data_IF_384505895985
#
_entry.id   IF_384505895985
#
_cell.length_a   1.000
_cell.length_b   1.000
_cell.length_c   1.000
_cell.angle_alpha   90.00
_cell.angle_beta   90.00
_cell.angle_gamma   90.00
#
_symmetry.space_group_name_H-M   'P 1'
#
loop_
_entity.id
_entity.type
_entity.pdbx_description
1 polymer ?
#
# COMPACT_ATOMS: atom_id res chain seq x y z
N UNK A 1 11.99 2.31 5.21
CA UNK A 1 11.72 2.83 3.56
C UNK A 1 11.34 4.36 3.67
N UNK A 2 10.98 5.12 4.29
CA UNK A 2 10.26 6.07 4.24
C UNK A 2 11.07 7.35 3.90
N UNK A 3 12.71 7.32 3.87
CA UNK A 3 13.47 8.22 2.62
C UNK A 3 12.93 8.19 1.32
N UNK A 4 12.97 7.21 1.18
CA UNK A 4 12.85 6.52 -0.71
C UNK A 4 11.78 7.70 -1.34
N UNK A 5 10.94 7.62 -0.84
CA UNK A 5 9.75 8.38 -1.11
C UNK A 5 9.92 10.34 -0.80
N UNK A 6 9.85 9.96 0.36
CA UNK A 6 10.42 11.74 0.69
C UNK A 6 11.39 12.39 -0.40
N UNK A 7 12.70 11.58 -0.82
CA UNK A 7 13.51 12.44 -1.94
C UNK A 7 13.08 12.74 -2.82
N UNK A 8 11.53 12.00 -3.43
CA UNK A 8 11.29 12.19 -4.57
C UNK A 8 10.16 13.51 -4.38
N UNK A 9 9.92 13.73 -3.31
CA UNK A 9 8.97 14.83 -3.05
C UNK A 9 7.53 14.46 -2.28
N UNK A 10 7.67 13.34 -2.31
CA UNK A 10 6.26 12.69 -1.81
C UNK A 10 6.41 12.94 -0.14
N UNK A 11 4.96 13.17 0.43
CA UNK A 11 4.40 13.03 1.79
C UNK A 11 4.27 12.03 2.67
N UNK A 12 4.97 11.56 3.37
CA UNK A 12 4.78 10.12 3.76
C UNK A 12 4.47 10.05 5.11
N UNK A 13 3.27 9.27 5.51
CA UNK A 13 3.16 9.29 6.66
C UNK A 13 3.25 7.59 6.91
N UNK A 14 4.23 7.12 7.95
CA UNK A 14 4.28 5.61 8.05
C UNK A 14 3.81 5.25 9.65
N UNK A 15 3.24 4.39 9.38
CA UNK A 15 2.88 3.81 10.70
C UNK A 15 2.92 2.52 10.91
N UNK A 16 3.31 1.95 12.65
CA UNK A 16 3.90 0.50 12.47
C UNK A 16 2.96 -0.25 12.78
N UNK A 17 1.77 0.26 12.71
CA UNK A 17 0.41 -0.97 12.82
C UNK A 17 -0.91 -0.39 11.69
N UNK A 18 -1.67 -1.27 11.79
CA UNK A 18 -2.91 -0.95 11.24
C UNK A 18 -3.77 -0.18 12.71
N UNK A 19 -3.83 0.74 12.67
CA UNK A 19 -4.54 1.92 13.67
C UNK A 19 -5.67 2.26 13.06
N UNK A 20 -6.85 1.95 13.69
CA UNK A 20 -8.16 2.35 13.35
C UNK A 20 -8.57 3.86 13.14
N UNK A 21 -7.10 4.21 12.68
CA UNK A 21 -6.98 5.75 12.31
C UNK A 21 -7.97 6.16 11.00
N UNK A 22 -9.03 7.10 10.93
CA UNK A 22 -9.63 7.65 9.82
C UNK A 22 -8.61 7.14 8.85
N UNK A 23 -8.72 6.95 7.52
CA UNK A 23 -8.69 6.87 6.39
C UNK A 23 -9.00 7.99 5.75
N UNK A 24 -8.33 9.01 6.06
CA UNK A 24 -9.01 10.24 5.82
C UNK A 24 -9.04 10.14 3.94
N UNK A 25 -10.41 9.91 3.52
CA UNK A 25 -10.65 9.76 2.23
C UNK A 25 -10.68 11.30 1.94
N UNK A 26 -9.62 11.57 1.22
CA UNK A 26 -9.72 12.60 0.56
C UNK A 26 -8.25 13.58 -0.09
N UNK A 27 -7.27 13.21 0.53
CA UNK A 27 -5.99 13.46 -0.14
C UNK A 27 -4.80 12.47 0.14
N UNK A 28 -4.72 11.12 0.27
CA UNK A 28 -3.71 9.88 -0.11
C UNK A 28 -3.74 9.89 -1.31
N UNK A 29 -2.49 9.63 -2.24
CA UNK A 29 -2.18 9.36 -3.50
C UNK A 29 -2.63 7.59 -3.57
N UNK A 30 -1.65 6.85 -2.51
CA UNK A 30 -1.63 5.77 -2.63
C UNK A 30 -1.50 5.32 -0.96
N UNK A 31 -2.06 4.20 -0.39
CA UNK A 31 -1.47 3.17 0.70
C UNK A 31 -0.33 2.13 0.34
N UNK A 32 0.63 1.70 0.52
CA UNK A 32 1.63 1.01 0.90
C UNK A 32 1.69 0.27 1.92
N UNK A 33 1.19 -1.19 1.85
CA UNK A 33 0.87 -2.02 3.10
C UNK A 33 1.37 -3.28 2.90
N UNK A 34 2.50 -3.94 4.24
CA UNK A 34 3.02 -4.95 3.96
C UNK A 34 1.72 -6.20 4.19
N UNK A 35 1.65 -7.49 3.37
CA UNK A 35 0.85 -8.29 3.34
C UNK A 35 0.52 -8.81 4.76
N UNK A 36 1.57 -8.84 5.91
CA UNK A 36 1.51 -9.28 7.09
C UNK A 36 0.57 -8.67 7.78
N UNK A 37 0.33 -7.12 7.91
CA UNK A 37 -0.19 -6.43 8.16
C UNK A 37 -1.49 -6.88 8.14
N UNK A 38 -2.09 -7.35 6.57
CA UNK A 38 -3.50 -7.13 6.82
C UNK A 38 -4.01 -8.98 6.83
N UNK A 39 -2.50 -9.73 7.17
CA UNK A 39 -2.97 -11.17 7.85
C UNK A 39 -3.37 -11.10 9.10
N UNK A 40 -2.79 -10.29 9.72
CA UNK A 40 -2.86 -9.83 11.08
C UNK A 40 -4.35 -9.35 11.88
N UNK A 41 -4.85 -8.45 11.14
CA UNK A 41 -5.83 -7.86 11.32
C UNK A 41 -7.31 -7.96 10.31
N UNK A 42 -7.84 -8.99 10.76
CA UNK A 42 -9.23 -9.48 10.10
C UNK A 42 -10.24 -8.37 9.52
N UNK A 43 -10.16 -7.27 9.91
CA UNK A 43 -10.77 -6.10 9.43
C UNK A 43 -10.06 -5.14 8.83
N UNK A 44 -8.78 -5.38 8.55
CA UNK A 44 -8.20 -4.15 7.57
C UNK A 44 -8.30 -4.73 6.18
N UNK A 45 -8.56 -5.54 5.56
CA UNK A 45 -8.78 -5.60 4.03
C UNK A 45 -10.19 -5.14 3.89
N UNK A 46 -11.34 -5.39 5.01
CA UNK A 46 -12.23 -5.02 4.40
C UNK A 46 -12.63 -3.34 4.23
N UNK A 47 -12.08 -2.76 5.29
CA UNK A 47 -11.95 -1.52 5.50
C UNK A 47 -10.70 -0.51 4.72
N UNK A 48 -9.90 -1.24 3.96
CA UNK A 48 -9.35 -0.83 2.50
C UNK A 48 -10.24 -0.98 1.51
N UNK A 49 -10.77 -1.92 1.56
CA UNK A 49 -11.76 -1.85 0.23
C UNK A 49 -12.77 -0.99 0.23
N UNK A 50 -13.08 -0.61 1.32
CA UNK A 50 -14.24 0.30 1.72
C UNK A 50 -13.57 2.13 1.51
N UNK A 51 -12.59 2.38 1.76
CA UNK A 51 -11.80 3.26 1.25
C UNK A 51 -11.80 3.96 0.09
N UNK A 52 -12.07 2.89 -1.04
CA UNK A 52 -11.42 3.26 -1.91
C UNK A 52 -10.21 3.83 -2.81
N UNK A 53 -9.20 3.71 -2.05
CA UNK A 53 -7.56 4.04 -2.01
C UNK A 53 -7.11 3.06 -2.97
N UNK A 54 -6.34 3.86 -3.94
CA UNK A 54 -5.25 2.53 -4.34
C UNK A 54 -4.47 1.92 -3.60
N UNK A 55 -3.93 0.96 -3.67
CA UNK A 55 -2.92 0.44 -2.96
C UNK A 55 -1.65 -0.18 -3.32
N UNK A 56 -0.89 -0.11 -2.94
CA UNK A 56 0.64 -0.99 -3.16
C UNK A 56 0.47 -1.92 -2.64
N UNK A 57 0.75 -3.38 -2.75
CA UNK A 57 0.77 -4.45 -1.68
C UNK A 57 2.01 -4.51 -2.03
N UNK A 58 2.51 -5.10 -0.58
CA UNK A 58 4.17 -5.67 -0.36
C UNK A 58 4.21 -6.96 0.07
N UNK A 59 4.51 -7.87 -0.69
CA UNK A 59 3.98 -9.25 -0.80
C UNK A 59 5.81 -9.99 -0.08
N UNK A 60 5.16 -10.79 0.35
CA UNK A 60 6.86 -12.02 0.84
C UNK A 60 7.03 -13.09 -0.25
N UNK A 61 5.83 -13.14 -1.56
CA UNK A 61 5.80 -14.07 -2.47
C UNK A 61 6.45 -15.92 -2.51
N UNK A 62 5.98 -15.65 -1.38
CA UNK A 62 5.90 -16.94 -0.59
C UNK A 62 4.25 -17.11 -0.02
N UNK A 63 3.36 -16.43 0.70
CA UNK A 63 2.44 -16.43 0.96
C UNK A 63 1.25 -16.34 0.18
N UNK A 64 0.33 -17.38 0.36
CA UNK A 64 -1.21 -16.83 -0.89
C UNK A 64 -1.77 -15.47 -0.69
N UNK A 65 -1.87 -15.16 -2.49
CA UNK A 65 -2.28 -13.78 -2.87
C UNK A 65 -3.89 -13.75 -2.06
N UNK A 66 -3.27 -12.23 -1.43
CA UNK A 66 -4.86 -11.71 -1.26
C UNK A 66 -5.52 -10.73 -2.16
N UNK A 67 -4.93 -10.60 -3.10
CA UNK A 67 -5.23 -9.97 -4.61
C UNK A 67 -6.64 -10.38 -5.24
N UNK A 68 -8.03 -11.56 -4.78
CA UNK A 68 -8.39 -11.90 -5.23
C UNK A 68 -9.46 -11.04 -4.15
N UNK A 69 -9.57 -10.92 -3.03
CA UNK A 69 -10.61 -9.66 -2.58
C UNK A 69 -10.17 -8.52 -3.16
N UNK A 70 -9.35 -8.25 -3.55
CA UNK A 70 -9.21 -6.43 -3.92
C UNK A 70 -8.54 -6.01 -5.44
N UNK A 71 -9.59 -6.22 -6.23
CA UNK A 71 -9.80 -5.33 -7.63
C UNK A 71 -8.49 -5.43 -8.04
N UNK A 72 -8.17 -4.37 -8.89
CA UNK A 72 -6.42 -3.98 -9.23
C UNK A 72 -5.61 -3.37 -8.29
N UNK A 73 -5.32 -4.01 -7.21
CA UNK A 73 -4.22 -3.89 -6.46
C UNK A 73 -3.05 -4.35 -7.47
N UNK A 74 -1.61 -2.70 -7.16
CA UNK A 74 -0.29 -3.60 -7.42
C UNK A 74 0.63 -3.96 -6.76
N UNK A 75 0.80 -5.20 -6.60
CA UNK A 75 1.75 -5.70 -5.78
C UNK A 75 2.92 -5.89 -5.92
N UNK A 76 3.86 -5.49 -5.22
CA UNK A 76 5.55 -5.95 -5.28
C UNK A 76 6.05 -6.65 -4.22
N UNK A 77 6.49 -7.77 -5.14
CA UNK A 77 7.07 -8.96 -3.89
C UNK A 77 8.78 -8.50 -3.08
N UNK A 78 8.53 -8.59 -2.05
CA UNK A 78 10.18 -8.59 -1.36
C UNK A 78 11.18 -9.70 -1.64
N UNK A 79 12.92 -9.67 -1.53
CA UNK A 79 13.18 -8.24 -1.68
C UNK A 79 12.83 -7.23 -3.07
N UNK A 80 12.63 -5.52 -2.99
CA UNK A 80 12.38 -4.97 -4.31
C UNK A 80 13.68 -3.74 -3.90
N UNK A 81 14.02 -2.93 -4.74
CA UNK A 81 14.69 -1.61 -4.60
C UNK A 81 13.69 -0.44 -4.22
N UNK A 82 14.29 0.39 -4.49
CA UNK A 82 13.74 1.53 -4.31
C UNK A 82 12.75 2.54 -5.42
N UNK A 83 13.73 2.28 -6.63
CA UNK A 83 12.93 2.96 -7.90
C UNK A 83 11.48 1.54 -8.26
N UNK A 84 11.55 0.23 -7.76
CA UNK A 84 10.58 -0.17 -8.38
C UNK A 84 9.15 -0.02 -7.75
N UNK A 85 9.26 0.49 -6.12
CA UNK A 85 8.38 0.99 -5.38
C UNK A 85 8.19 2.45 -6.29
N UNK A 86 8.48 3.34 -6.41
CA UNK A 86 8.85 4.74 -6.83
C UNK A 86 7.87 4.29 -8.66
N UNK A 87 8.38 3.52 -9.12
CA UNK A 87 7.65 3.22 -10.51
C UNK A 87 6.27 3.13 -9.97
N UNK A 88 5.33 2.40 -9.36
CA UNK A 88 4.31 1.98 -9.26
C UNK A 88 3.42 3.13 -8.39
N UNK A 89 4.48 3.65 -7.66
CA UNK A 89 4.06 5.24 -7.40
C UNK A 89 3.09 6.30 -8.08
N UNK A 90 4.34 5.93 -8.96
CA UNK A 90 4.49 7.08 -10.31
C UNK A 90 3.05 6.33 -11.24
N UNK A 91 3.18 5.45 -11.43
CA UNK A 91 1.86 4.87 -12.38
C UNK A 91 0.64 4.91 -11.68
N UNK A 92 0.60 5.24 -10.65
CA UNK A 92 -0.82 5.40 -9.90
C UNK A 92 -0.99 7.46 -9.95
N UNK A 93 -0.29 8.18 -9.91
CA UNK A 93 -0.15 9.35 -10.12
C UNK A 93 -0.63 9.48 -11.03
N UNK A 94 -0.17 8.89 -12.32
CA UNK A 94 -0.40 9.67 -14.26
C UNK A 94 -2.45 8.40 -14.10
N UNK A 95 -2.64 7.87 -13.37
CA UNK A 95 -4.06 7.34 -13.49
C UNK A 95 -5.00 8.28 -12.26
N UNK A 96 -4.39 9.09 -11.32
CA UNK A 96 -5.06 9.43 -10.33
C UNK A 96 -6.07 11.19 -11.13
#
# INVERSE_FOLDING_TARGET
MTFALEVEGYHVEAHESWRKGTITAGQTLCMIIDDQVLRASSDALQRLLQSGQAVILLTDGMSPSVEGELGPIQSLTKPFNGADLLGLVKDLALTA
#
